data_IF_005251820395
#
_entry.id   IF_005251820395
#
_cell.length_a   1.000
_cell.length_b   1.000
_cell.length_c   1.000
_cell.angle_alpha   90.00
_cell.angle_beta   90.00
_cell.angle_gamma   90.00
#
_symmetry.space_group_name_H-M   'P 1'
#
loop_
_entity.id
_entity.type
_entity.pdbx_description
1 polymer ?
#
# COMPACT_ATOMS: atom_id res chain seq x y z
N UNK A 1 -21.75 -2.18 7.73
CA UNK A 1 -20.67 -1.40 6.97
C UNK A 1 -20.95 -1.62 5.62
N UNK A 2 -20.30 -0.52 4.56
CA UNK A 2 -20.48 -0.59 3.34
C UNK A 2 -19.79 -1.73 2.56
N UNK A 3 -20.19 -2.39 1.57
CA UNK A 3 -19.11 -3.16 0.78
C UNK A 3 -17.46 -2.97 0.99
N UNK A 4 -17.52 -1.43 0.24
CA UNK A 4 -16.14 -0.74 -0.35
C UNK A 4 -15.06 -0.86 0.85
N UNK A 5 -15.67 -0.93 2.09
CA UNK A 5 -14.59 -1.28 3.29
C UNK A 5 -13.95 -2.47 3.38
N UNK A 6 -14.68 -3.39 2.59
CA UNK A 6 -13.82 -4.65 2.21
C UNK A 6 -12.98 -4.96 1.31
N UNK A 7 -13.13 -4.18 0.37
CA UNK A 7 -12.10 -3.97 -1.02
C UNK A 7 -10.66 -4.35 -0.49
N UNK A 8 -10.05 -3.37 0.42
CA UNK A 8 -8.19 -4.08 0.35
C UNK A 8 -8.53 -5.33 1.49
N UNK A 9 -9.62 -6.05 1.68
CA UNK A 9 -8.88 -7.42 2.55
C UNK A 9 -8.53 -8.07 2.25
N UNK A 10 -7.86 -8.58 0.93
CA UNK A 10 -7.10 -8.98 0.52
C UNK A 10 -5.40 -8.65 0.89
N UNK A 11 -5.26 -7.90 1.61
CA UNK A 11 -4.11 -7.17 2.15
C UNK A 11 -3.59 -7.61 3.34
N UNK A 12 -5.35 -8.06 3.93
CA UNK A 12 -4.68 -8.46 5.52
C UNK A 12 -3.99 -9.51 5.69
N UNK A 13 -2.91 -9.61 6.72
CA UNK A 13 -1.93 -10.66 7.02
C UNK A 13 -0.81 -10.47 7.33
N UNK A 14 -0.02 -11.22 7.74
CA UNK A 14 1.57 -11.45 7.85
C UNK A 14 2.77 -11.48 6.85
N UNK A 15 3.24 -10.67 6.18
CA UNK A 15 3.57 -11.25 4.60
C UNK A 15 5.67 -11.16 4.68
N UNK A 16 6.12 -12.15 4.06
CA UNK A 16 7.14 -12.05 3.96
C UNK A 16 7.10 -11.76 2.36
N UNK A 17 8.05 -10.35 2.35
CA UNK A 17 8.11 -9.82 1.20
C UNK A 17 9.39 -9.60 0.38
N UNK A 18 9.15 -9.99 -1.21
CA UNK A 18 10.59 -10.10 -2.22
C UNK A 18 10.70 -9.24 -2.84
N UNK A 19 11.79 -8.82 -3.97
CA UNK A 19 12.04 -8.47 -4.77
C UNK A 19 11.72 -9.18 -6.04
N UNK A 20 11.43 -9.01 -7.23
CA UNK A 20 11.51 -9.83 -8.37
C UNK A 20 12.78 -10.69 -9.00
N UNK A 21 13.78 -10.45 -8.22
CA UNK A 21 15.06 -11.37 -8.26
C UNK A 21 14.66 -12.33 -7.10
N UNK A 22 13.57 -12.10 -6.13
CA UNK A 22 13.66 -13.14 -4.75
C UNK A 22 14.58 -12.48 -3.87
N UNK A 23 14.75 -11.69 -3.92
CA UNK A 23 15.73 -11.38 -2.35
C UNK A 23 14.56 -10.60 -1.47
N UNK A 24 14.97 -11.34 -0.32
CA UNK A 24 13.97 -10.42 1.13
C UNK A 24 14.06 -8.55 0.72
N UNK A 25 12.90 -8.10 0.73
CA UNK A 25 12.91 -6.71 0.80
C UNK A 25 12.43 -6.32 2.06
N UNK A 26 11.53 -7.38 2.90
CA UNK A 26 11.18 -7.04 4.28
C UNK A 26 9.79 -7.71 4.56
N UNK A 27 9.45 -7.59 5.83
CA UNK A 27 8.14 -8.15 6.30
C UNK A 27 6.86 -7.05 6.56
N UNK A 28 5.74 -7.61 6.54
CA UNK A 28 4.44 -6.72 6.39
C UNK A 28 3.74 -7.23 7.25
N UNK A 29 3.09 -6.27 8.56
CA UNK A 29 1.73 -6.90 9.12
C UNK A 29 0.77 -5.43 8.91
N UNK A 30 -0.30 -6.38 7.96
CA UNK A 30 -1.74 -5.52 7.44
C UNK A 30 -2.27 -6.00 8.88
N UNK A 31 -3.01 -5.37 9.44
CA UNK A 31 -4.51 -5.47 10.81
C UNK A 31 -4.87 -4.86 10.45
N UNK A 32 -6.88 -5.41 10.59
CA UNK A 32 -7.76 -4.30 10.95
C UNK A 32 -7.75 -4.27 11.80
N UNK A 33 -7.58 -2.58 12.22
CA UNK A 33 -8.63 -1.74 13.43
C UNK A 33 -9.51 -0.91 13.24
N UNK A 34 -10.07 -0.18 14.42
CA UNK A 34 -10.94 0.62 14.60
C UNK A 34 -12.52 -0.15 13.99
N UNK A 35 -12.95 -1.14 14.14
CA UNK A 35 -14.14 -2.08 14.00
C UNK A 35 -14.28 -2.15 12.30
N UNK A 36 -12.80 -2.49 12.14
CA UNK A 36 -12.64 -3.01 10.82
C UNK A 36 -12.97 -2.13 9.59
N UNK A 37 -12.95 -0.77 9.98
CA UNK A 37 -13.12 0.19 9.09
C UNK A 37 -11.86 0.88 8.17
N UNK A 38 -10.07 -0.08 9.61
CA UNK A 38 -9.15 0.73 8.96
C UNK A 38 -7.85 -0.65 8.44
N UNK A 39 -7.24 -0.42 7.79
CA UNK A 39 -6.15 -1.41 7.81
C UNK A 39 -5.09 -0.70 8.09
N UNK A 40 -4.23 -1.35 9.22
CA UNK A 40 -3.26 -0.50 9.66
C UNK A 40 -1.94 -1.45 9.34
N UNK A 41 -0.90 -0.86 8.31
CA UNK A 41 0.08 -1.20 8.18
C UNK A 41 1.38 -1.32 8.88
N UNK A 42 2.54 -1.89 9.58
CA UNK A 42 3.49 -2.21 10.03
C UNK A 42 4.51 -2.50 9.12
N UNK A 43 5.29 -1.89 8.41
CA UNK A 43 6.53 -1.99 7.64
C UNK A 43 7.83 -2.31 8.27
N UNK A 44 8.46 -3.47 7.97
CA UNK A 44 9.52 -3.88 8.52
C UNK A 44 10.59 -3.91 7.24
N UNK A 45 11.38 -2.73 6.78
CA UNK A 45 12.46 -3.03 5.52
C UNK A 45 13.94 -3.80 6.12
N UNK A 46 14.18 -4.92 5.33
CA UNK A 46 15.43 -5.38 5.04
C UNK A 46 16.45 -4.89 5.25
N UNK A 47 16.73 -3.69 5.44
CA UNK A 47 17.65 -2.64 5.53
C UNK A 47 17.67 -1.72 6.70
N UNK A 48 16.61 -2.14 7.46
CA UNK A 48 16.08 -1.31 8.73
C UNK A 48 15.35 -0.08 8.57
N UNK A 49 14.82 0.48 7.32
CA UNK A 49 13.90 1.49 7.41
C UNK A 49 12.60 0.80 8.22
N UNK A 50 11.77 1.37 8.79
CA UNK A 50 10.52 0.91 9.29
C UNK A 50 9.38 2.20 9.13
N UNK A 51 8.35 1.93 8.93
CA UNK A 51 7.19 2.80 8.20
C UNK A 51 5.66 1.85 8.64
N UNK A 52 4.96 3.17 8.84
CA UNK A 52 3.42 2.76 9.24
C UNK A 52 2.56 3.63 8.18
N UNK A 53 1.33 2.82 8.21
CA UNK A 53 0.15 3.50 7.24
C UNK A 53 -1.32 3.06 7.82
N UNK A 54 -1.92 4.21 7.56
CA UNK A 54 -3.43 3.87 7.62
C UNK A 54 -4.47 3.78 6.27
N UNK A 55 -4.99 3.06 6.00
CA UNK A 55 -5.81 2.83 5.04
C UNK A 55 -7.22 2.56 5.14
N UNK A 56 -8.27 3.49 4.45
CA UNK A 56 -9.89 4.05 4.94
C UNK A 56 -10.14 3.76 3.64
N UNK A 57 -11.54 3.47 3.61
CA UNK A 57 -12.09 3.81 1.95
C UNK A 57 -13.08 5.09 2.97
N UNK A 58 -12.74 6.02 2.43
CA UNK A 58 -13.49 7.88 3.17
C UNK A 58 -14.34 7.98 2.12
N UNK A 59 -15.72 7.39 3.20
CA UNK A 59 -17.21 7.32 2.31
C UNK A 59 -17.62 8.70 2.05
N UNK A 60 -17.13 10.00 2.49
CA UNK A 60 -17.27 11.00 2.07
C UNK A 60 -16.66 11.68 0.41
N UNK A 61 -15.75 11.34 0.65
CA UNK A 61 -15.47 11.53 -0.71
C UNK A 61 -15.38 10.21 -1.83
N UNK A 62 -15.79 9.42 -1.32
CA UNK A 62 -16.22 8.05 -2.36
C UNK A 62 -14.69 7.84 -2.38
N UNK A 63 -13.48 7.49 -1.97
CA UNK A 63 -11.92 7.04 -2.23
C UNK A 63 -11.34 6.35 -1.30
N UNK A 64 -10.75 5.32 -1.69
CA UNK A 64 -9.63 4.86 -0.70
C UNK A 64 -8.85 5.63 -0.16
N UNK A 65 -7.92 5.60 1.34
CA UNK A 65 -7.15 7.11 1.42
C UNK A 65 -6.02 5.74 2.00
N UNK A 66 -4.64 6.39 1.88
CA UNK A 66 -3.34 5.91 2.62
C UNK A 66 -2.60 7.01 2.78
N UNK A 67 -2.26 7.45 4.46
CA UNK A 67 -1.31 8.34 4.74
C UNK A 67 -0.21 7.14 5.38
N UNK A 68 0.81 7.08 4.94
CA UNK A 68 2.17 6.51 5.14
C UNK A 68 3.59 7.67 5.95
N UNK A 69 3.54 6.85 6.82
CA UNK A 69 4.94 7.73 7.44
C UNK A 69 6.32 6.65 7.91
N UNK A 70 7.36 7.00 7.46
CA UNK A 70 8.36 6.23 8.02
C UNK A 70 9.34 7.01 8.82
N UNK A 71 10.50 6.22 9.23
CA UNK A 71 11.88 6.45 9.80
C UNK A 71 12.50 7.47 9.46
N UNK A 72 12.32 7.81 8.07
CA UNK A 72 13.29 8.93 7.20
C UNK A 72 13.02 10.18 7.29
N UNK A 73 11.74 10.26 7.96
CA UNK A 73 11.01 11.44 8.19
C UNK A 73 9.80 11.41 6.39
N UNK A 74 9.86 10.69 5.87
CA UNK A 74 8.49 10.99 4.66
C UNK A 74 6.95 11.02 5.13
N UNK A 75 6.45 11.43 4.58
CA UNK A 75 4.87 11.31 4.68
C UNK A 75 4.59 11.50 3.19
N UNK A 76 3.45 10.26 2.92
CA UNK A 76 2.92 10.14 1.78
C UNK A 76 1.66 9.83 2.07
N UNK A 77 0.75 10.82 0.90
CA UNK A 77 -0.33 10.59 1.53
C UNK A 77 -1.32 10.31 -0.52
N UNK A 78 -2.15 9.21 -0.14
CA UNK A 78 -1.96 8.98 -1.57
C UNK A 78 -4.09 8.57 -1.47
N UNK A 79 -4.64 8.70 -2.67
CA UNK A 79 -6.10 8.31 -2.64
C UNK A 79 -6.19 7.33 -4.23
N UNK A 80 -7.26 6.89 -4.23
CA UNK A 80 -7.54 5.94 -5.55
C UNK A 80 -9.08 4.77 -5.36
N UNK A 81 -8.48 4.05 -6.01
CA UNK A 81 -9.86 3.12 -6.21
C UNK A 81 -9.54 1.81 -6.02
N UNK A 82 -10.51 1.08 -6.19
CA UNK A 82 -10.03 -0.60 -5.92
C UNK A 82 -11.32 -0.84 -7.96
N UNK A 83 -10.32 -1.24 -8.43
CA UNK A 83 -11.03 -1.12 -9.92
C UNK A 83 -10.47 -2.48 -10.69
N UNK A 84 -11.01 -2.83 -11.43
CA UNK A 84 -10.55 -4.22 -12.03
C UNK A 84 -9.74 -5.49 -10.94
N UNK A 85 -10.13 -5.67 -10.05
CA UNK A 85 -9.73 -6.22 -9.30
C UNK A 85 -8.11 -6.20 -8.73
N UNK A 86 -7.77 -4.46 -8.98
CA UNK A 86 -6.62 -3.58 -8.44
C UNK A 86 -6.70 -2.50 -7.52
N UNK A 87 -6.20 -2.36 -6.28
CA UNK A 87 -6.11 -1.18 -5.64
C UNK A 87 -5.10 -0.86 -6.32
N UNK A 88 -5.85 0.69 -6.49
CA UNK A 88 -4.62 1.72 -6.95
C UNK A 88 -4.70 3.17 -6.23
N UNK A 89 -3.64 3.56 -5.66
CA UNK A 89 -3.24 4.82 -4.96
C UNK A 89 -2.21 5.43 -5.35
N UNK A 90 -2.92 6.90 -5.41
CA UNK A 90 -1.54 8.00 -6.02
C UNK A 90 -2.01 9.38 -5.41
N UNK A 91 -0.84 10.10 -5.71
CA UNK A 91 -0.83 11.54 -4.57
C UNK A 91 -1.31 12.70 -5.88
N UNK A 92 -1.70 11.87 -7.44
CA UNK A 92 -1.36 13.04 -7.88
C UNK A 92 -2.38 14.32 -7.87
N UNK A 93 -3.42 13.89 -6.97
CA UNK A 93 -4.69 15.31 -6.88
C UNK A 93 -4.38 15.68 -5.41
N UNK A 94 -3.87 15.02 -4.83
CA UNK A 94 -3.03 15.34 -3.01
C UNK A 94 -2.85 16.94 -3.22
N UNK A 95 -3.94 17.99 -2.36
CA UNK A 95 -3.77 19.34 -2.35
C UNK A 95 -2.41 19.25 -1.66
N UNK A 96 -2.09 20.69 -1.90
CA UNK A 96 -0.44 21.45 -1.11
C UNK A 96 0.23 19.97 -1.24
N UNK A 97 0.80 19.70 -2.55
CA UNK A 97 2.16 19.39 -3.16
C UNK A 97 2.78 20.57 -3.79
N UNK A 98 3.70 20.66 -3.36
CA UNK A 98 5.18 21.79 -4.00
C UNK A 98 5.41 21.36 -5.63
N UNK A 99 6.08 19.88 -6.14
CA UNK A 99 6.35 19.47 -7.36
C UNK A 99 4.89 18.41 -7.68
N UNK A 100 4.01 19.55 -8.37
CA UNK A 100 3.23 18.63 -9.10
C UNK A 100 3.84 18.14 -10.11
N UNK A 101 4.62 18.08 -10.64
CA UNK A 101 5.12 16.86 -12.15
C UNK A 101 5.54 15.66 -11.43
N UNK A 102 6.42 15.76 -9.86
CA UNK A 102 6.32 14.54 -9.14
C UNK A 102 4.78 13.48 -8.91
N UNK A 103 4.51 12.36 -9.45
CA UNK A 103 3.74 11.65 -9.04
C UNK A 103 3.91 10.35 -8.25
N UNK A 104 3.60 9.75 -7.32
CA UNK A 104 3.60 7.99 -6.68
C UNK A 104 2.45 7.70 -6.80
N UNK A 105 2.40 7.05 -8.05
CA UNK A 105 1.36 5.41 -7.72
C UNK A 105 1.74 4.39 -7.17
N UNK A 106 0.56 3.69 -6.72
CA UNK A 106 0.98 1.87 -6.14
C UNK A 106 -0.35 1.19 -6.34
N UNK A 107 -0.11 0.30 -6.95
CA UNK A 107 -1.32 -0.78 -7.33
C UNK A 107 -0.64 -2.15 -6.64
N UNK A 108 -1.93 -2.34 -5.79
CA UNK A 108 -1.53 -3.80 -4.75
C UNK A 108 -3.16 -4.20 -5.84
N UNK A 109 -1.83 -5.88 -6.50
CA UNK A 109 -2.65 -7.07 -7.29
C UNK A 109 -2.51 -8.12 -6.43
N UNK A 110 -4.21 -8.52 -5.95
CA UNK A 110 -3.88 -9.78 -5.55
C UNK A 110 -4.01 -10.95 -6.84
N UNK A 111 -2.82 -12.03 -6.14
CA UNK A 111 -3.41 -13.60 -7.50
C UNK A 111 -3.94 -14.20 -6.93
N UNK A 112 -3.87 -15.52 -7.76
CA UNK A 112 -4.70 -16.75 -7.50
C UNK A 112 -4.23 -17.32 -6.46
N UNK A 113 -3.24 -17.45 -6.68
CA UNK A 113 -2.24 -18.84 -5.74
C UNK A 113 -2.01 -17.85 -4.00
N UNK A 114 -3.38 -16.62 -3.73
CA UNK A 114 -3.24 -16.11 -2.23
C UNK A 114 -1.75 -14.63 -1.74
N UNK A 115 -1.02 -14.52 -3.06
CA UNK A 115 0.43 -13.67 -3.19
C UNK A 115 -0.41 -12.56 -3.79
N UNK A 116 0.69 -11.40 -3.03
CA UNK A 116 -0.09 -10.17 -3.86
C UNK A 116 1.29 -9.31 -4.05
N UNK A 117 1.06 -8.56 -4.97
CA UNK A 117 2.10 -7.61 -5.71
C UNK A 117 1.65 -6.78 -5.60
N UNK A 118 2.60 -5.71 -5.12
CA UNK A 118 2.69 -4.19 -4.25
C UNK A 118 3.54 -3.57 -5.47
N UNK A 119 3.03 -2.99 -6.88
CA UNK A 119 4.31 -2.18 -7.32
C UNK A 119 3.96 -0.41 -7.15
N UNK A 120 5.07 -0.16 -7.08
CA UNK A 120 4.96 1.55 -6.95
C UNK A 120 5.91 1.56 -8.10
N UNK A 121 5.33 3.11 -8.58
CA UNK A 121 6.37 3.65 -9.84
C UNK A 121 6.01 5.01 -9.42
N UNK A 122 7.36 5.96 -9.75
CA UNK A 122 7.18 7.22 -9.84
C UNK A 122 7.55 7.70 -11.04
N UNK A 123 6.81 8.97 -11.57
CA UNK A 123 6.49 9.89 -12.37
C UNK A 123 7.21 11.53 -11.91
N UNK A 124 8.39 11.86 -12.89
CA UNK A 124 9.12 13.45 -12.57
C UNK A 124 8.27 14.13 -13.96
N UNK A 125 7.72 13.94 -14.21
CA UNK A 125 7.10 14.98 -15.38
C UNK A 125 5.80 14.74 -15.95
N UNK A 126 5.23 14.47 -14.19
CA UNK A 126 3.52 14.74 -15.04
C UNK A 126 3.23 13.51 -15.54
N UNK A 127 3.64 12.20 -15.37
CA UNK A 127 3.22 11.04 -15.82
C UNK A 127 3.07 10.27 -17.22
N UNK A 128 4.68 11.41 -17.73
CA UNK A 128 4.27 10.79 -19.15
C UNK A 128 5.34 9.84 -19.13
N UNK A 129 6.31 9.94 -18.23
CA UNK A 129 7.04 8.44 -17.66
C UNK A 129 7.32 7.87 -16.75
N UNK A 130 7.84 6.89 -15.99
CA UNK A 130 7.68 5.98 -14.96
C UNK A 130 8.76 5.12 -14.60
N UNK A 131 9.61 5.39 -13.58
CA UNK A 131 9.73 4.50 -12.94
C UNK A 131 9.85 3.47 -11.87
N UNK A 132 9.70 2.49 -11.77
CA UNK A 132 9.66 1.57 -10.76
C UNK A 132 10.12 1.79 -9.42
N UNK A 133 9.44 2.55 -8.41
CA UNK A 133 10.54 2.57 -7.04
C UNK A 133 10.40 1.66 -5.86
N UNK A 134 10.08 0.48 -6.70
CA UNK A 134 9.43 -0.41 -5.49
C UNK A 134 8.69 -1.88 -6.33
N UNK A 135 9.10 -2.88 -6.64
CA UNK A 135 8.14 -4.16 -6.90
C UNK A 135 7.96 -5.23 -5.93
N UNK A 136 7.08 -5.57 -5.02
CA UNK A 136 7.64 -6.61 -3.88
C UNK A 136 6.19 -7.80 -3.95
N UNK A 137 6.45 -9.08 -3.74
CA UNK A 137 6.08 -10.11 -4.07
C UNK A 137 5.56 -10.55 -2.48
N UNK A 138 4.42 -10.51 -1.85
CA UNK A 138 3.69 -10.98 -0.61
C UNK A 138 3.37 -12.28 -0.84
N UNK A 139 4.05 -13.37 0.03
CA UNK A 139 3.91 -14.13 0.55
C UNK A 139 3.43 -14.40 1.90
N UNK A 140 2.78 -15.15 2.49
CA UNK A 140 1.97 -15.31 3.82
C UNK A 140 3.25 -16.01 4.66
N UNK A 141 3.68 -15.23 5.80
CA UNK A 141 5.05 -15.95 6.43
C UNK A 141 4.93 -17.21 6.94
N UNK A 142 3.96 -17.82 7.55
CA UNK A 142 3.92 -18.71 8.00
C UNK A 142 4.17 -18.65 9.56
N UNK A 143 4.23 -17.38 10.16
CA UNK A 143 3.90 -16.89 11.67
C UNK A 143 2.53 -17.02 12.19
N UNK A 144 2.11 -16.94 13.42
CA UNK A 144 0.92 -16.65 13.67
C UNK A 144 0.49 -15.23 13.74
N UNK A 145 -0.99 -15.53 13.19
CA UNK A 145 -1.42 -14.32 12.68
C UNK A 145 -2.19 -13.62 14.38
N UNK A 146 -1.96 -12.36 14.35
CA UNK A 146 -2.26 -11.57 15.03
C UNK A 146 -3.93 -11.60 15.51
N UNK A 147 -3.81 -11.56 16.35
CA UNK A 147 -5.87 -11.93 16.77
C UNK A 147 -6.45 -10.31 16.07
N UNK A 148 -7.41 -10.64 15.72
CA UNK A 148 -8.48 -9.48 15.23
C UNK A 148 -9.10 -8.23 16.29
#
# INVERSE_FOLDING_TARGET
MKAEYRQFDFWIGDWDVSNPQGKAAGTNLIRPILGGCVLHESWKGQGGLVGESFNVFDAARGVWHQTWVDASGVALVMDGQFENGVMTLSDRDVPHKKDRDRINEIAWTPNPDGSVRQHWRVSTDGGKTWMTSFDGKYVRSGRAQPAR
#
